data_IF_319162242744
#
_entry.id   IF_319162242744
#
_cell.length_a   1.000
_cell.length_b   1.000
_cell.length_c   1.000
_cell.angle_alpha   90.00
_cell.angle_beta   90.00
_cell.angle_gamma   90.00
#
_symmetry.space_group_name_H-M   'P 1'
#
loop_
_entity.id
_entity.type
_entity.pdbx_description
1 polymer ?
#
# COMPACT_ATOMS: atom_id res chain seq x y z
N UNK A 1 3.25 -14.12 6.97
CA UNK A 1 3.82 -13.23 5.69
C UNK A 1 3.29 -11.94 5.57
N UNK A 2 3.65 -10.67 5.30
CA UNK A 2 3.35 -9.72 4.84
C UNK A 2 3.36 -9.57 3.39
N UNK A 3 2.81 -8.10 2.78
CA UNK A 3 3.02 -7.89 1.41
C UNK A 3 3.32 -6.98 1.61
N UNK A 4 4.65 -6.21 0.81
CA UNK A 4 4.42 -4.85 0.11
C UNK A 4 3.78 -4.49 -1.21
N UNK A 5 3.39 -3.60 -1.13
CA UNK A 5 2.69 -2.58 -2.48
C UNK A 5 3.54 -1.02 -2.17
N UNK A 6 4.37 -1.12 -3.23
CA UNK A 6 4.67 -0.02 -3.48
C UNK A 6 4.18 0.78 -4.90
N UNK A 7 4.38 1.91 -4.99
CA UNK A 7 3.78 3.22 -5.69
C UNK A 7 4.74 4.13 -6.32
N UNK A 8 4.41 4.32 -7.48
CA UNK A 8 5.25 4.76 -8.36
C UNK A 8 4.14 5.87 -8.85
N UNK A 9 4.68 7.25 -8.40
CA UNK A 9 3.68 8.54 -8.64
C UNK A 9 4.18 9.27 -10.10
N UNK A 10 2.94 9.70 -10.46
CA UNK A 10 3.23 10.84 -11.69
C UNK A 10 3.68 12.07 -10.99
N UNK A 11 4.60 13.01 -12.06
CA UNK A 11 5.39 14.45 -11.21
C UNK A 11 4.55 14.94 -10.70
N UNK A 12 3.35 14.84 -10.43
CA UNK A 12 2.17 16.20 -10.22
C UNK A 12 1.34 15.24 -9.15
N UNK A 13 1.82 14.44 -8.67
CA UNK A 13 1.13 13.62 -7.64
C UNK A 13 0.47 14.46 -6.72
N UNK A 14 0.90 15.41 -5.80
CA UNK A 14 0.51 16.12 -4.91
C UNK A 14 -0.93 17.10 -5.57
N UNK A 15 -0.90 17.15 -6.35
CA UNK A 15 -1.98 18.20 -7.05
C UNK A 15 -3.31 17.46 -7.83
N UNK A 16 -2.85 16.30 -8.76
CA UNK A 16 -3.44 15.31 -9.42
C UNK A 16 -3.98 14.29 -8.30
N UNK A 17 -3.50 14.07 -7.13
CA UNK A 17 -4.16 13.07 -5.86
C UNK A 17 -4.90 13.67 -5.98
N UNK A 18 -5.43 15.45 -5.56
CA UNK A 18 -6.57 16.07 -4.87
C UNK A 18 -7.99 15.47 -5.19
N UNK A 19 -8.07 15.43 -6.09
CA UNK A 19 -9.73 14.92 -6.99
C UNK A 19 -9.89 13.32 -6.70
N UNK A 20 -8.72 12.91 -6.69
CA UNK A 20 -9.35 11.40 -6.12
C UNK A 20 -8.94 10.56 -4.36
N UNK A 21 -8.09 11.64 -4.11
CA UNK A 21 -7.86 11.33 -2.58
C UNK A 21 -8.77 10.66 -1.34
N UNK A 22 -10.46 11.50 -1.09
CA UNK A 22 -11.08 11.27 -0.61
C UNK A 22 -11.40 9.68 -0.99
N UNK A 23 -11.46 9.10 -2.12
CA UNK A 23 -12.00 7.60 -2.44
C UNK A 23 -11.09 6.60 -2.69
N UNK A 24 -9.98 7.09 -2.59
CA UNK A 24 -8.72 6.52 -2.50
C UNK A 24 -8.26 6.17 -0.61
N UNK A 25 -8.65 7.21 -0.22
CA UNK A 25 -8.61 7.08 1.65
C UNK A 25 -9.83 6.01 2.25
N UNK A 26 -10.84 6.09 1.46
CA UNK A 26 -12.07 5.14 1.67
C UNK A 26 -11.66 4.17 1.28
N UNK A 27 -11.05 3.61 0.23
CA UNK A 27 -10.68 2.00 -0.41
C UNK A 27 -9.52 1.80 0.56
N UNK A 28 -8.83 2.38 1.66
CA UNK A 28 -7.68 2.43 1.71
C UNK A 28 -8.16 1.71 3.42
N UNK A 29 -9.30 2.93 4.16
CA UNK A 29 -9.42 2.36 5.52
C UNK A 29 -10.39 1.47 5.75
N UNK A 30 -11.08 0.83 4.51
CA UNK A 30 -11.84 0.08 3.89
C UNK A 30 -11.08 -1.31 4.21
N UNK A 31 -9.83 -1.11 3.86
CA UNK A 31 -8.88 -2.58 4.04
C UNK A 31 -8.45 -2.31 5.29
N UNK A 32 -7.95 -1.58 5.79
CA UNK A 32 -8.26 -1.40 7.59
C UNK A 32 -8.86 -2.16 7.74
N UNK A 33 -9.86 -2.12 7.91
CA UNK A 33 -11.23 -2.38 8.95
C UNK A 33 -11.42 -4.14 8.30
N UNK A 34 -10.99 -4.46 6.96
CA UNK A 34 -11.40 -6.15 7.02
C UNK A 34 -9.90 -6.52 7.30
N UNK A 35 -8.81 -6.32 8.12
CA UNK A 35 -8.14 -6.41 8.37
C UNK A 35 -6.77 -6.95 7.18
N UNK A 36 -6.85 -6.62 6.09
CA UNK A 36 -6.20 -6.42 4.94
C UNK A 36 -4.87 -5.63 4.87
N UNK A 37 -5.15 -4.05 5.93
CA UNK A 37 -3.87 -3.62 5.08
C UNK A 37 -3.35 -2.85 7.00
N UNK A 38 -2.25 -2.74 6.72
CA UNK A 38 -1.93 -2.89 8.12
C UNK A 38 -1.44 -1.01 8.48
N UNK A 39 -0.78 -0.73 7.45
CA UNK A 39 -0.24 0.71 7.36
C UNK A 39 0.29 0.92 5.66
N UNK A 40 -0.27 2.59 5.88
CA UNK A 40 -0.41 2.91 4.38
C UNK A 40 0.15 4.35 4.22
N UNK A 41 1.34 5.25 3.36
CA UNK A 41 1.59 6.46 3.20
C UNK A 41 2.62 6.77 2.15
N UNK A 42 3.02 7.74 2.18
CA UNK A 42 4.25 8.30 1.17
C UNK A 42 5.63 8.53 1.78
N UNK A 43 6.18 7.99 1.25
CA UNK A 43 7.62 7.89 1.57
C UNK A 43 8.57 8.83 0.92
N UNK A 44 9.46 9.57 1.76
CA UNK A 44 10.21 10.90 1.27
C UNK A 44 9.96 11.92 1.55
N UNK A 45 10.67 12.73 1.19
CA UNK A 45 10.27 14.62 1.55
C UNK A 45 10.04 15.03 0.21
N UNK A 46 10.41 14.81 -1.16
CA UNK A 46 10.11 14.80 -2.32
C UNK A 46 11.31 14.43 -3.39
N UNK A 47 10.85 13.25 -4.56
CA UNK A 47 10.25 13.28 -5.03
C UNK A 47 9.77 12.02 -4.06
N UNK A 48 8.45 12.02 -4.02
CA UNK A 48 7.42 10.93 -2.89
C UNK A 48 7.30 9.52 -3.55
N UNK A 49 7.30 8.09 -2.69
CA UNK A 49 6.92 7.31 -3.20
C UNK A 49 5.66 6.94 -2.56
N UNK A 50 4.38 5.70 -2.47
CA UNK A 50 3.99 5.28 -2.20
C UNK A 50 4.18 3.74 -1.48
N UNK A 51 3.71 3.84 -0.35
CA UNK A 51 4.28 2.06 0.36
C UNK A 51 3.00 1.57 1.48
N UNK A 52 2.66 0.76 0.95
CA UNK A 52 1.44 0.21 2.00
C UNK A 52 1.28 -1.47 2.20
N UNK A 53 1.35 -1.68 3.40
CA UNK A 53 2.27 -2.91 3.68
C UNK A 53 0.74 -3.75 4.31
N UNK A 54 0.36 -4.89 4.05
CA UNK A 54 -0.69 -5.99 3.76
C UNK A 54 -0.18 -7.62 4.69
N UNK A 55 -1.45 -7.44 5.02
CA UNK A 55 -1.20 -8.59 6.32
C UNK A 55 -2.35 -9.86 6.21
N UNK A 56 -2.84 -10.26 6.82
CA UNK A 56 -3.81 -11.79 6.82
C UNK A 56 -3.59 -12.52 6.49
N UNK A 57 -4.32 -13.44 5.85
CA UNK A 57 -4.03 -14.90 5.84
C UNK A 57 -3.38 -14.97 4.05
N UNK A 58 -3.81 -14.11 3.47
CA UNK A 58 -3.11 -14.16 1.60
C UNK A 58 -2.91 -12.38 1.20
N UNK A 59 -1.69 -11.69 1.96
CA UNK A 59 -1.73 -10.41 1.85
C UNK A 59 -1.30 -10.15 0.73
N UNK A 60 -0.32 -10.47 -0.18
CA UNK A 60 0.07 -10.80 -1.61
C UNK A 60 -1.39 -10.12 -2.60
N UNK A 61 -2.19 -11.15 -2.49
CA UNK A 61 -3.46 -11.42 -3.10
C UNK A 61 -4.12 -9.49 -3.05
N UNK A 62 -4.14 -9.61 -1.48
CA UNK A 62 -4.74 -8.72 -1.06
C UNK A 62 -4.04 -7.40 -1.54
N UNK A 63 -2.75 -7.23 -1.43
CA UNK A 63 -2.23 -5.73 -2.23
C UNK A 63 -2.68 -5.85 -3.66
N UNK A 64 -2.58 -6.80 -4.65
CA UNK A 64 -3.01 -7.28 -5.74
C UNK A 64 -4.21 -6.08 -6.10
N UNK A 65 -5.08 -6.73 -5.32
CA UNK A 65 -6.45 -6.88 -5.60
C UNK A 65 -7.08 -5.20 -5.31
N UNK A 66 -6.08 -4.66 -4.09
CA UNK A 66 -6.48 -3.04 -3.81
C UNK A 66 -5.72 -2.64 -4.85
N UNK A 67 -4.48 -2.35 -5.67
CA UNK A 67 -3.84 -1.60 -6.76
C UNK A 67 -4.95 -1.56 -7.31
N UNK A 68 -5.03 -2.91 -8.10
CA UNK A 68 -6.27 -3.02 -9.20
C UNK A 68 -7.33 -2.07 -9.31
N UNK A 69 -7.54 -1.98 -7.95
CA UNK A 69 -9.47 -1.45 -7.72
C UNK A 69 -9.26 0.12 -7.51
N UNK A 70 -7.84 0.32 -6.54
CA UNK A 70 -7.62 2.03 -6.38
C UNK A 70 -7.96 2.81 -7.26
N UNK A 71 -8.57 4.16 -6.96
CA UNK A 71 -8.79 5.51 -8.05
C UNK A 71 -7.57 6.07 -8.10
N UNK A 72 -6.38 5.83 -7.26
CA UNK A 72 -5.13 6.47 -7.53
C UNK A 72 -4.54 5.63 -9.09
N UNK A 73 -4.70 4.61 -9.08
CA UNK A 73 -4.34 3.41 -9.93
C UNK A 73 -4.91 3.71 -11.10
N UNK A 74 -6.41 3.62 -10.76
CA UNK A 74 -7.17 3.84 -12.33
C UNK A 74 -7.30 5.02 -12.78
N UNK A 75 -6.87 6.01 -12.28
CA UNK A 75 -6.82 7.56 -12.94
C UNK A 75 -5.50 7.96 -13.40
N UNK A 76 -4.62 7.08 -12.72
CA UNK A 76 -2.86 7.44 -13.45
C UNK A 76 -2.49 8.45 -11.94
N UNK A 77 -2.53 9.01 -11.31
CA UNK A 77 -1.69 9.21 -10.22
C UNK A 77 -0.58 8.29 -9.84
N UNK A 78 -1.12 7.00 -9.89
CA UNK A 78 0.13 6.37 -9.53
C UNK A 78 0.22 5.66 -10.69
N UNK A 79 1.96 5.81 -12.07
CA UNK A 79 2.29 5.17 -13.17
C UNK A 79 2.63 3.82 -13.26
N UNK A 80 2.83 3.30 -12.10
CA UNK A 80 3.02 1.63 -12.13
C UNK A 80 3.23 1.09 -10.72
N UNK A 81 2.88 -0.10 -10.20
CA UNK A 81 3.02 -0.26 -8.79
C UNK A 81 3.97 -1.87 -8.75
N UNK A 82 4.13 -2.31 -7.48
CA UNK A 82 4.45 -3.55 -7.48
C UNK A 82 4.12 -3.97 -5.93
N UNK A 83 3.50 -5.40 -6.72
CA UNK A 83 3.21 -6.30 -5.10
C UNK A 83 4.30 -7.38 -4.69
N UNK A 84 4.52 -7.03 -4.04
CA UNK A 84 5.74 -8.11 -3.18
C UNK A 84 5.32 -8.98 -1.74
N UNK A 85 5.56 -10.29 -1.90
CA UNK A 85 5.67 -10.46 -0.25
C UNK A 85 6.97 -10.33 0.80
N UNK A 86 6.60 -10.01 1.82
CA UNK A 86 7.74 -9.78 2.85
C UNK A 86 7.99 -10.77 4.06
N UNK A 87 8.45 -11.17 4.10
CA UNK A 87 8.77 -12.13 5.56
C UNK A 87 9.58 -11.35 6.61
N UNK A 88 8.86 -11.19 7.28
CA UNK A 88 8.90 -10.23 8.19
C UNK A 88 9.42 -11.12 9.49
N UNK A 89 10.56 -10.70 10.39
CA UNK A 89 11.11 -11.67 11.30
C UNK A 89 11.79 -10.48 12.59
N UNK A 90 11.79 -9.31 12.07
CA UNK A 90 11.40 -8.67 13.63
C UNK A 90 10.23 -7.56 13.81
N UNK A 91 9.94 -7.19 14.91
CA UNK A 91 8.98 -6.65 15.65
C UNK A 91 7.53 -7.08 16.14
N UNK A 92 6.85 -6.65 16.76
CA UNK A 92 5.42 -7.19 17.39
C UNK A 92 5.08 -7.72 16.27
N UNK A 93 4.28 -7.07 15.11
CA UNK A 93 4.01 -7.75 14.08
C UNK A 93 4.41 -8.44 13.34
N UNK A 94 5.78 -8.81 13.47
CA UNK A 94 6.11 -9.68 12.37
C UNK A 94 5.90 -10.88 12.37
N UNK A 95 5.50 -11.60 11.13
CA UNK A 95 4.72 -13.15 10.85
C UNK A 95 5.23 -14.09 11.45
N UNK A 96 7.18 -14.07 11.52
CA UNK A 96 7.59 -15.01 11.75
C UNK A 96 8.65 -14.86 12.96
N UNK A 97 8.32 -14.05 13.78
CA UNK A 97 9.33 -13.38 14.12
C UNK A 97 10.53 -14.15 14.97
N UNK A 98 11.85 -13.64 14.95
CA UNK A 98 13.32 -14.59 14.85
C UNK A 98 13.75 -13.35 16.10
N UNK A 99 14.04 -14.07 16.89
CA UNK A 99 15.70 -13.83 18.21
C UNK A 99 16.91 -14.77 18.26
N UNK A 100 17.68 -13.62 18.70
CA UNK A 100 19.12 -14.36 19.10
C UNK A 100 19.03 -16.14 19.65
#
# INVERSE_FOLDING_TARGET
MHAVLEYTYEDNYLQTREKYRPDHLRAAWAAVERGDLLLGGAVGEGPFTGLLIFTGENPLEAARAFAAADPYVTNGVVTSWTARPWTTVIGNEAATPVRP
#
